data_IF_268064755750
#
_entry.id   IF_268064755750
#
_cell.length_a   1.000
_cell.length_b   1.000
_cell.length_c   1.000
_cell.angle_alpha   90.00
_cell.angle_beta   90.00
_cell.angle_gamma   90.00
#
_symmetry.space_group_name_H-M   'P 1'
#
loop_
_entity.id
_entity.type
_entity.pdbx_description
1 polymer ?
#
# COMPACT_ATOMS: atom_id res chain seq x y z
N UNK A 1 -6.39 -44.65 -6.79
CA UNK A 1 -4.84 -44.22 -7.30
C UNK A 1 -4.54 -43.09 -8.62
N UNK A 2 -5.09 -41.98 -8.50
CA UNK A 2 -4.57 -41.22 -9.51
C UNK A 2 -5.09 -39.66 -9.54
N UNK A 3 -5.12 -39.46 -8.17
CA UNK A 3 -4.73 -37.82 -8.10
C UNK A 3 -3.42 -36.95 -7.46
N UNK A 4 -2.72 -37.43 -7.48
CA UNK A 4 -1.69 -37.13 -6.86
C UNK A 4 -0.76 -36.49 -7.70
N UNK A 5 -1.00 -36.68 -9.17
CA UNK A 5 0.07 -36.13 -10.02
C UNK A 5 -0.51 -34.76 -10.94
N UNK A 6 -1.46 -34.04 -10.34
CA UNK A 6 -2.14 -33.19 -10.94
C UNK A 6 -2.04 -32.03 -10.22
N UNK A 7 -1.62 -32.62 -9.08
CA UNK A 7 -1.66 -31.04 -7.53
C UNK A 7 0.10 -31.12 -7.82
N UNK A 8 1.18 -31.88 -8.16
CA UNK A 8 2.33 -32.00 -8.00
C UNK A 8 2.84 -31.00 -9.36
N UNK A 9 2.15 -30.99 -10.03
CA UNK A 9 2.30 -30.14 -11.34
C UNK A 9 2.11 -28.50 -10.83
N UNK A 10 1.10 -28.26 -10.73
CA UNK A 10 0.66 -26.99 -10.56
C UNK A 10 1.21 -26.31 -9.36
N UNK A 11 2.14 -26.98 -8.41
CA UNK A 11 2.99 -26.39 -7.23
C UNK A 11 4.22 -26.34 -8.15
N UNK A 12 4.54 -26.79 -9.10
CA UNK A 12 6.24 -26.16 -9.79
C UNK A 12 6.11 -25.56 -11.09
N UNK A 13 4.95 -24.23 -11.27
CA UNK A 13 4.98 -23.19 -12.15
C UNK A 13 4.89 -22.25 -11.11
N UNK A 14 5.98 -21.53 -11.30
CA UNK A 14 5.61 -19.83 -10.16
C UNK A 14 4.18 -19.05 -10.98
N UNK A 15 4.29 -18.55 -10.09
CA UNK A 15 2.90 -17.48 -10.33
C UNK A 15 2.95 -16.37 -11.45
N UNK A 16 4.52 -16.08 -12.23
CA UNK A 16 4.80 -15.40 -13.14
C UNK A 16 4.32 -16.06 -14.49
N UNK A 17 4.53 -17.73 -14.52
CA UNK A 17 4.17 -18.43 -16.03
C UNK A 17 2.78 -18.57 -16.17
N UNK A 18 1.67 -18.02 -15.12
CA UNK A 18 0.37 -18.60 -15.75
C UNK A 18 -0.17 -17.07 -16.17
N UNK A 19 0.60 -15.58 -15.81
CA UNK A 19 0.13 -14.64 -16.39
C UNK A 19 0.47 -14.31 -17.88
N UNK A 20 1.66 -14.95 -18.13
CA UNK A 20 2.47 -15.13 -19.80
C UNK A 20 1.30 -15.86 -20.73
N UNK A 21 1.40 -17.23 -20.15
CA UNK A 21 0.02 -18.00 -20.81
C UNK A 21 -1.13 -17.38 -20.79
N UNK A 22 -2.09 -16.09 -20.18
CA UNK A 22 -3.33 -15.85 -20.51
C UNK A 22 -2.95 -14.71 -21.28
N UNK A 23 -1.97 -14.09 -21.17
CA UNK A 23 -1.81 -12.64 -22.05
C UNK A 23 -1.69 -12.79 -23.38
N UNK A 24 -0.73 -14.05 -23.69
CA UNK A 24 -0.97 -14.32 -24.76
C UNK A 24 -1.86 -15.44 -25.66
N UNK A 25 -2.79 -16.20 -24.84
CA UNK A 25 -3.84 -16.01 -25.26
C UNK A 25 -5.18 -15.53 -25.78
N UNK A 26 -5.12 -14.51 -24.69
CA UNK A 26 -5.89 -13.03 -25.28
C UNK A 26 -5.84 -12.40 -26.12
N UNK A 27 -4.48 -12.18 -26.59
CA UNK A 27 -3.59 -11.81 -27.87
C UNK A 27 -3.92 -12.29 -29.06
N UNK A 28 -4.52 -13.83 -29.15
CA UNK A 28 -4.52 -14.51 -30.38
C UNK A 28 -5.58 -14.36 -30.82
N UNK A 29 -6.77 -13.70 -29.92
CA UNK A 29 -8.10 -14.43 -30.29
C UNK A 29 -8.75 -12.56 -30.87
N UNK A 30 -8.39 -11.75 -31.11
CA UNK A 30 -8.91 -10.69 -31.53
C UNK A 30 -7.98 -10.04 -33.15
N UNK A 31 -8.60 -10.53 -34.34
CA UNK A 31 -8.10 -9.57 -35.31
C UNK A 31 -8.04 -8.12 -35.56
N UNK A 32 -7.15 -7.12 -35.56
CA UNK A 32 -7.32 -5.67 -35.73
C UNK A 32 -7.57 -5.51 -37.15
N UNK A 33 -8.62 -5.48 -37.66
CA UNK A 33 -8.89 -4.75 -39.02
C UNK A 33 -10.33 -4.76 -39.37
N UNK A 34 -11.28 -3.67 -39.24
CA UNK A 34 -12.14 -4.09 -40.44
C UNK A 34 -12.06 -2.35 -40.61
N UNK A 35 -12.47 -2.47 -42.32
CA UNK A 35 -12.40 -2.01 -43.10
C UNK A 35 -13.74 -0.76 -42.93
N UNK A 36 -14.30 0.15 -43.49
CA UNK A 36 -14.68 0.81 -43.73
C UNK A 36 -16.00 0.36 -44.69
N UNK A 37 -17.53 0.55 -44.60
CA UNK A 37 -18.03 0.15 -45.46
C UNK A 37 -18.43 1.11 -46.19
N UNK A 38 -18.69 1.36 -47.77
CA UNK A 38 -19.27 2.66 -48.59
C UNK A 38 -20.34 3.06 -48.26
N UNK A 39 -20.97 4.28 -47.88
CA UNK A 39 -22.29 4.51 -48.02
C UNK A 39 -22.99 4.56 -49.56
N UNK A 40 -23.87 3.97 -49.58
CA UNK A 40 -24.41 4.25 -51.11
C UNK A 40 -25.30 5.10 -50.38
N UNK A 41 -25.64 6.13 -51.45
CA UNK A 41 -26.89 6.92 -51.71
C UNK A 41 -27.82 6.56 -52.42
N UNK A 42 -29.02 6.53 -52.10
CA UNK A 42 -29.99 5.94 -52.62
C UNK A 42 -31.01 7.13 -52.68
N UNK A 43 -31.23 6.96 -54.12
CA UNK A 43 -32.15 8.30 -54.59
C UNK A 43 -33.91 8.41 -53.42
N UNK A 44 -34.08 9.79 -53.47
CA UNK A 44 -35.06 9.83 -53.08
C UNK A 44 -36.66 9.42 -53.41
N UNK A 45 -37.31 8.87 -53.15
CA UNK A 45 -38.68 8.80 -53.68
C UNK A 45 -40.11 9.56 -53.05
N UNK A 46 -40.60 10.19 -53.59
CA UNK A 46 -41.95 11.44 -53.41
C UNK A 46 -42.41 11.05 -52.18
N UNK A 47 -42.62 11.75 -51.51
CA UNK A 47 -44.00 11.93 -50.38
C UNK A 47 -45.25 11.56 -51.30
N UNK A 48 -45.94 10.29 -50.16
CA UNK A 48 -47.43 10.61 -50.09
C UNK A 48 -47.93 11.25 -49.41
N UNK A 49 -48.51 11.96 -48.62
CA UNK A 49 -48.62 12.40 -48.04
C UNK A 49 -50.13 11.07 -46.69
N UNK A 50 -49.36 10.48 -46.29
CA UNK A 50 -50.50 9.08 -45.04
C UNK A 50 -50.56 9.74 -44.00
N UNK A 51 -52.05 10.34 -43.89
CA UNK A 51 -53.16 10.59 -42.49
C UNK A 51 -52.39 10.00 -41.52
N UNK A 52 -51.87 10.78 -41.04
CA UNK A 52 -51.73 10.60 -39.43
C UNK A 52 -52.88 10.17 -38.78
N UNK A 53 -53.00 8.82 -38.17
CA UNK A 53 -54.51 8.16 -37.38
C UNK A 53 -53.59 8.14 -35.88
N UNK A 54 -54.33 8.46 -35.29
CA UNK A 54 -53.84 8.24 -33.35
C UNK A 54 -53.04 6.80 -33.36
N UNK A 55 -52.16 6.59 -33.96
CA UNK A 55 -51.63 5.22 -33.16
C UNK A 55 -50.92 5.55 -31.66
N UNK A 56 -51.09 5.42 -30.97
CA UNK A 56 -50.57 5.45 -29.57
C UNK A 56 -49.54 4.06 -29.63
N UNK A 57 -48.17 4.44 -30.33
CA UNK A 57 -46.89 3.73 -29.82
C UNK A 57 -47.39 2.77 -28.93
N UNK A 58 -47.60 1.42 -28.75
CA UNK A 58 -47.18 0.40 -27.78
C UNK A 58 -46.09 0.14 -27.90
N UNK A 59 -45.33 0.63 -26.94
CA UNK A 59 -43.91 0.30 -25.90
C UNK A 59 -44.17 -1.62 -26.43
N UNK A 60 -44.40 -2.50 -26.97
CA UNK A 60 -44.11 -3.22 -26.81
C UNK A 60 -43.42 -4.62 -25.34
N UNK A 61 -44.38 -4.69 -24.23
CA UNK A 61 -43.32 -5.19 -23.42
C UNK A 61 -43.20 -6.47 -23.61
N UNK A 62 -41.70 -6.70 -23.45
CA UNK A 62 -40.91 -7.34 -23.55
C UNK A 62 -42.18 -8.98 -23.16
N UNK A 63 -42.37 -9.78 -23.37
CA UNK A 63 -43.26 -11.02 -22.71
C UNK A 63 -42.42 -11.32 -21.53
N UNK A 64 -43.04 -10.96 -20.58
CA UNK A 64 -42.72 -11.89 -19.01
C UNK A 64 -42.82 -12.99 -19.27
N UNK A 65 -41.80 -13.81 -19.09
CA UNK A 65 -41.75 -15.23 -19.00
C UNK A 65 -43.58 -15.75 -18.50
N UNK A 66 -43.68 -16.88 -19.05
CA UNK A 66 -44.95 -17.51 -17.95
C UNK A 66 -44.81 -17.79 -17.23
N UNK A 67 -45.78 -18.01 -16.16
CA UNK A 67 -45.37 -18.08 -14.93
C UNK A 67 -45.42 -19.82 -14.67
N UNK A 68 -45.32 -20.45 -15.88
CA UNK A 68 -44.97 -21.98 -15.89
C UNK A 68 -43.66 -22.50 -16.00
N UNK A 69 -43.25 -21.51 -17.03
CA UNK A 69 -41.46 -21.32 -17.10
C UNK A 69 -40.76 -21.00 -16.51
N UNK A 70 -41.42 -19.72 -15.32
CA UNK A 70 -40.12 -19.28 -14.07
C UNK A 70 -40.62 -20.49 -12.87
N UNK A 71 -41.78 -21.23 -13.18
CA UNK A 71 -41.37 -22.44 -12.30
C UNK A 71 -40.94 -23.57 -12.09
N UNK A 72 -40.59 -23.71 -13.83
CA UNK A 72 -40.22 -24.49 -14.24
C UNK A 72 -38.41 -24.70 -13.87
N UNK A 73 -38.04 -23.14 -14.61
CA UNK A 73 -36.69 -22.87 -14.57
C UNK A 73 -36.32 -22.98 -13.04
N UNK A 74 -36.78 -22.33 -12.27
CA UNK A 74 -36.73 -22.61 -10.51
C UNK A 74 -36.72 -23.62 -10.20
N UNK A 75 -36.59 -25.22 -10.96
CA UNK A 75 -36.87 -26.19 -10.47
C UNK A 75 -35.95 -26.84 -11.01
N UNK A 76 -35.12 -26.87 -12.07
CA UNK A 76 -33.69 -27.14 -12.99
C UNK A 76 -32.68 -26.90 -11.83
N UNK A 77 -32.13 -28.34 -11.87
CA UNK A 77 -31.53 -28.37 -10.53
C UNK A 77 -29.82 -26.91 -10.81
N UNK A 78 -29.94 -27.11 -12.22
CA UNK A 78 -28.43 -26.24 -12.36
C UNK A 78 -29.05 -24.54 -12.01
N UNK A 79 -30.70 -24.14 -12.06
CA UNK A 79 -30.60 -22.86 -11.36
C UNK A 79 -30.49 -23.24 -9.61
N UNK A 80 -30.69 -24.08 -9.26
CA UNK A 80 -30.69 -24.39 -7.98
C UNK A 80 -29.18 -23.97 -7.38
N UNK A 81 -28.55 -25.00 -8.36
CA UNK A 81 -26.93 -25.12 -7.86
C UNK A 81 -26.30 -23.61 -8.40
N UNK A 82 -26.68 -23.04 -9.06
CA UNK A 82 -26.27 -21.41 -9.78
C UNK A 82 -26.44 -20.52 -8.35
N UNK A 83 -27.91 -20.88 -8.08
CA UNK A 83 -28.64 -20.03 -7.08
C UNK A 83 -27.47 -20.21 -5.45
N UNK A 84 -27.67 -21.44 -5.26
CA UNK A 84 -26.31 -21.64 -4.35
C UNK A 84 -25.29 -21.40 -4.50
N UNK A 85 -24.85 -21.30 -5.42
CA UNK A 85 -23.54 -20.78 -5.52
C UNK A 85 -23.38 -19.13 -5.40
N UNK A 86 -24.42 -18.63 -5.54
CA UNK A 86 -24.30 -17.14 -5.56
C UNK A 86 -24.46 -16.43 -4.18
N UNK A 87 -25.30 -17.16 -3.58
CA UNK A 87 -25.54 -16.91 -2.11
C UNK A 87 -24.27 -17.61 -1.09
N UNK A 88 -23.76 -18.42 -1.59
CA UNK A 88 -22.33 -18.45 -0.86
C UNK A 88 -20.77 -17.69 -1.08
N UNK A 89 -21.14 -17.33 -2.99
CA UNK A 89 -20.10 -16.22 -3.23
C UNK A 89 -19.87 -14.76 -2.84
N UNK A 90 -21.27 -14.26 -3.22
CA UNK A 90 -21.37 -13.17 -2.24
C UNK A 90 -20.71 -12.85 -0.87
N UNK A 91 -21.52 -13.37 0.55
CA UNK A 91 -20.69 -13.12 1.17
C UNK A 91 -19.11 -13.26 1.52
N UNK A 92 -18.79 -14.41 0.65
CA UNK A 92 -16.99 -14.53 0.56
C UNK A 92 -16.59 -12.88 0.06
N UNK A 93 -17.00 -12.32 -0.92
CA UNK A 93 -16.50 -11.68 -1.54
C UNK A 93 -16.46 -10.60 -0.91
N UNK A 94 -17.50 -10.65 -0.06
CA UNK A 94 -17.72 -9.49 0.67
C UNK A 94 -16.65 -9.23 2.29
N UNK A 95 -16.82 -10.63 2.70
CA UNK A 95 -15.42 -10.53 3.80
C UNK A 95 -14.15 -10.29 2.59
N UNK A 96 -13.97 -11.03 1.67
CA UNK A 96 -12.69 -10.43 1.28
C UNK A 96 -12.77 -8.78 0.62
N UNK A 97 -13.34 -8.43 0.25
CA UNK A 97 -13.48 -6.77 0.26
C UNK A 97 -13.53 -5.84 1.70
N UNK A 98 -14.08 -6.35 2.55
CA UNK A 98 -14.21 -6.28 4.07
C UNK A 98 -12.51 -6.43 4.44
N UNK A 99 -11.81 -7.67 3.97
CA UNK A 99 -10.35 -7.91 4.72
C UNK A 99 -9.40 -6.54 3.78
N UNK A 100 -9.45 -6.81 2.63
CA UNK A 100 -8.90 -5.59 2.24
C UNK A 100 -8.79 -4.23 2.55
N UNK A 101 -10.19 -4.01 2.21
CA UNK A 101 -10.08 -2.43 3.53
C UNK A 101 -9.74 -2.48 4.57
N UNK A 102 -9.67 -3.75 5.77
CA UNK A 102 -8.75 -3.18 6.82
C UNK A 102 -7.44 -3.69 6.28
N UNK A 103 -6.89 -3.90 5.70
CA UNK A 103 -5.35 -4.00 5.01
C UNK A 103 -4.70 -2.59 4.00
N UNK A 104 -6.06 -2.02 3.63
CA UNK A 104 -6.22 -0.94 2.94
C UNK A 104 -5.97 0.96 4.00
N UNK A 105 -7.01 0.05 5.21
CA UNK A 105 -7.19 1.30 6.15
C UNK A 105 -7.15 0.79 7.42
N UNK A 106 -6.34 0.75 8.06
CA UNK A 106 -6.27 -0.63 9.31
C UNK A 106 -7.17 0.09 10.51
N UNK A 107 -7.82 -0.48 11.20
CA UNK A 107 -8.88 0.09 12.38
C UNK A 107 -7.64 0.64 13.10
N UNK A 108 -8.18 1.73 13.72
CA UNK A 108 -6.91 1.65 15.28
C UNK A 108 -7.01 0.96 16.39
N UNK A 109 -7.99 -0.21 16.31
CA UNK A 109 -8.14 -0.83 17.43
C UNK A 109 -7.08 -1.91 16.95
N UNK A 110 -6.87 -2.48 15.94
CA UNK A 110 -5.67 -3.38 15.01
C UNK A 110 -4.71 -2.85 15.52
N UNK A 111 -4.19 -1.12 14.90
CA UNK A 111 -2.74 -0.96 15.34
C UNK A 111 -2.56 -0.72 16.92
N UNK A 112 -3.32 -0.97 17.80
CA UNK A 112 -3.27 -0.86 19.48
C UNK A 112 -2.92 -2.31 19.80
N UNK A 113 -4.08 -3.68 18.97
CA UNK A 113 -3.88 -4.74 19.29
C UNK A 113 -2.55 -5.08 18.56
N UNK A 114 -1.95 -4.63 17.91
CA UNK A 114 -0.81 -4.93 17.08
C UNK A 114 0.38 -4.56 18.21
N UNK A 115 0.50 -3.48 18.37
CA UNK A 115 1.14 -2.50 19.22
C UNK A 115 1.19 -3.46 20.92
N UNK A 116 -0.08 -4.00 21.21
CA UNK A 116 0.24 -4.67 22.65
C UNK A 116 0.87 -6.05 22.47
N UNK A 117 0.62 -6.97 21.38
CA UNK A 117 0.99 -8.37 21.45
C UNK A 117 2.96 -7.97 21.06
N UNK A 118 3.20 -6.64 20.43
CA UNK A 118 4.75 -6.41 20.11
C UNK A 118 5.07 -5.79 20.47
N UNK A 119 5.10 -5.16 21.81
CA UNK A 119 5.12 -4.15 22.51
C UNK A 119 6.96 -2.92 22.10
N UNK A 120 7.38 -4.12 21.99
CA UNK A 120 8.62 -3.10 21.02
C UNK A 120 8.89 -2.96 19.66
N UNK A 121 8.16 -3.42 19.00
CA UNK A 121 7.79 -2.69 17.86
C UNK A 121 6.92 -1.46 17.69
N UNK A 122 7.81 -0.18 17.20
CA UNK A 122 6.33 0.70 16.74
C UNK A 122 5.97 0.96 16.07
N UNK A 123 4.78 0.73 16.24
CA UNK A 123 3.61 1.08 15.30
C UNK A 123 2.69 2.26 15.20
N UNK A 124 3.26 2.96 16.09
CA UNK A 124 2.04 4.10 16.83
C UNK A 124 2.87 4.37 18.22
N UNK A 125 3.17 5.81 18.46
CA UNK A 125 3.86 6.72 19.29
C UNK A 125 2.49 7.46 20.42
N UNK A 126 1.68 6.98 21.26
CA UNK A 126 0.34 7.33 21.94
C UNK A 126 0.69 9.10 21.79
N UNK A 127 -0.23 9.83 21.52
CA UNK A 127 -0.34 11.01 22.00
C UNK A 127 -1.55 11.97 22.25
N UNK A 128 -1.77 12.84 22.88
CA UNK A 128 -3.15 13.16 23.72
C UNK A 128 -3.69 14.35 22.14
N UNK A 129 -4.83 14.09 21.83
CA UNK A 129 -5.77 14.74 20.67
C UNK A 129 -4.95 16.57 20.55
N UNK A 130 -4.07 17.29 21.88
CA UNK A 130 -3.81 18.39 21.36
C UNK A 130 -2.27 18.59 20.90
N UNK A 131 -2.07 17.21 21.05
CA UNK A 131 -0.01 17.26 20.39
C UNK A 131 -0.35 16.71 19.07
N UNK A 132 -0.22 17.54 18.48
CA UNK A 132 -0.55 17.02 16.65
C UNK A 132 0.89 17.26 16.27
N UNK A 133 1.21 15.86 16.75
CA UNK A 133 3.06 15.68 16.54
C UNK A 133 2.67 14.21 15.73
N UNK A 134 3.14 13.84 14.28
CA UNK A 134 3.56 12.73 14.10
C UNK A 134 4.95 12.48 13.90
N UNK A 135 5.46 11.06 13.70
CA UNK A 135 6.60 11.07 12.53
C UNK A 135 6.89 10.70 11.47
N UNK A 136 7.11 11.22 10.53
CA UNK A 136 7.32 10.60 8.89
C UNK A 136 8.97 9.95 8.86
N UNK A 137 8.54 8.93 8.39
CA UNK A 137 9.74 8.07 8.27
C UNK A 137 9.76 7.65 6.02
N UNK A 138 10.83 7.24 5.81
CA UNK A 138 11.16 7.16 4.13
C UNK A 138 11.71 5.84 4.13
N UNK A 139 11.36 5.12 3.03
CA UNK A 139 11.90 3.82 3.60
C UNK A 139 13.07 3.94 1.67
N UNK A 140 13.68 2.88 1.61
CA UNK A 140 14.73 2.76 0.35
C UNK A 140 15.46 3.77 0.13
N UNK A 141 15.62 4.67 0.70
CA UNK A 141 16.88 5.59 0.80
C UNK A 141 18.39 5.36 0.85
N UNK A 142 19.07 5.67 0.36
CA UNK A 142 18.95 7.00 -0.12
C UNK A 142 18.91 6.61 -1.95
N UNK A 143 18.34 7.56 -2.55
CA UNK A 143 18.51 7.42 -4.13
C UNK A 143 18.57 9.04 -4.59
N UNK A 144 18.36 8.81 -6.21
CA UNK A 144 18.40 10.46 -7.20
C UNK A 144 17.54 11.17 -6.02
N UNK A 145 16.16 10.72 -5.40
CA UNK A 145 15.60 11.77 -4.98
C UNK A 145 15.59 12.61 -3.62
N UNK A 146 16.22 11.33 -2.88
CA UNK A 146 16.79 11.78 -1.25
C UNK A 146 17.05 13.42 -0.70
N UNK A 147 18.03 14.02 -1.85
CA UNK A 147 18.00 15.14 -1.76
C UNK A 147 17.05 16.23 -2.15
N UNK A 148 16.71 16.09 -2.65
CA UNK A 148 14.71 16.76 -3.10
C UNK A 148 14.29 16.67 -2.27
N UNK A 149 13.89 15.56 -1.24
CA UNK A 149 12.94 15.45 -0.38
C UNK A 149 13.87 16.15 0.77
N UNK A 150 14.85 15.88 1.45
CA UNK A 150 15.81 16.91 1.99
C UNK A 150 15.44 18.56 2.01
N UNK A 151 15.36 19.19 0.86
CA UNK A 151 15.34 20.31 0.79
C UNK A 151 13.89 20.91 0.95
N UNK A 152 12.94 20.00 0.78
CA UNK A 152 11.05 19.76 1.17
C UNK A 152 11.44 19.54 2.44
N UNK A 153 11.55 18.66 3.42
CA UNK A 153 11.61 18.94 4.60
C UNK A 153 12.39 20.28 5.72
N UNK A 154 12.96 20.46 4.75
CA UNK A 154 14.40 21.90 4.90
C UNK A 154 12.84 22.65 5.10
N UNK A 155 12.48 23.10 3.80
CA UNK A 155 11.61 23.89 3.85
C UNK A 155 10.17 23.95 4.83
N UNK A 156 9.57 22.92 4.76
CA UNK A 156 8.24 22.99 6.03
C UNK A 156 8.86 22.51 7.36
N UNK A 157 10.18 22.75 7.94
CA UNK A 157 10.44 22.98 9.11
C UNK A 157 10.55 21.92 9.66
N UNK A 158 10.58 20.40 8.56
CA UNK A 158 10.49 19.05 9.48
C UNK A 158 11.33 18.12 9.48
N UNK A 159 11.69 17.10 10.69
CA UNK A 159 12.01 16.22 10.46
C UNK A 159 11.91 14.79 10.28
N UNK A 160 12.97 13.97 10.02
CA UNK A 160 12.24 12.78 9.49
C UNK A 160 13.16 11.28 9.46
N UNK A 161 13.21 10.53 9.89
CA UNK A 161 13.54 9.37 9.70
C UNK A 161 13.90 8.12 8.88
N UNK A 162 14.83 8.53 7.95
CA UNK A 162 15.49 7.71 6.37
C UNK A 162 15.96 6.51 6.85
N UNK A 163 15.25 5.16 6.20
CA UNK A 163 15.56 4.15 6.40
C UNK A 163 16.68 3.35 5.26
N UNK A 164 17.86 3.47 5.83
CA UNK A 164 18.88 2.94 4.52
C UNK A 164 19.34 1.64 4.39
N UNK A 165 19.03 1.32 2.85
CA UNK A 165 19.53 0.08 2.40
C UNK A 165 21.12 0.49 2.02
N UNK A 166 21.43 -0.30 2.72
CA UNK A 166 23.42 -0.10 2.36
C UNK A 166 23.80 -0.29 0.73
N UNK A 167 23.56 -1.26 0.22
CA UNK A 167 24.00 -1.27 -1.40
C UNK A 167 23.49 -0.22 -1.93
N UNK A 168 22.80 0.75 -1.71
CA UNK A 168 22.34 2.43 -2.38
C UNK A 168 23.34 3.50 -1.98
N UNK A 169 24.37 3.20 -0.63
CA UNK A 169 24.90 4.23 -0.15
C UNK A 169 26.09 4.52 -0.63
N UNK A 170 26.78 3.62 -2.07
CA UNK A 170 28.09 3.40 -2.59
C UNK A 170 27.41 5.11 -3.85
N UNK A 171 26.38 5.01 -4.53
CA UNK A 171 25.71 5.70 -5.29
C UNK A 171 25.65 7.01 -5.00
N UNK A 172 25.39 7.40 -3.98
CA UNK A 172 25.14 8.74 -3.17
C UNK A 172 26.27 8.97 -2.77
N UNK A 173 27.17 10.20 -2.92
CA UNK A 173 28.26 9.98 -1.78
C UNK A 173 28.01 10.92 -1.14
N UNK A 174 28.15 11.12 -0.05
CA UNK A 174 27.32 12.39 0.79
C UNK A 174 26.39 12.41 1.42
N UNK A 175 25.63 12.03 0.87
CA UNK A 175 24.30 12.15 0.69
C UNK A 175 23.70 11.31 2.35
N UNK A 176 24.24 10.81 3.21
CA UNK A 176 24.21 9.84 4.33
C UNK A 176 24.51 11.23 5.27
N UNK A 177 25.39 11.35 5.21
CA UNK A 177 25.88 12.51 5.91
C UNK A 177 24.91 13.69 5.57
N UNK A 178 24.87 14.21 4.71
CA UNK A 178 23.46 15.14 4.33
C UNK A 178 22.52 14.91 5.37
N UNK A 179 21.97 13.84 5.35
CA UNK A 179 20.73 13.36 5.87
C UNK A 179 20.42 13.33 7.61
N UNK A 180 21.66 13.26 8.25
CA UNK A 180 22.44 13.01 9.33
C UNK A 180 22.72 14.71 10.48
N UNK A 181 23.85 15.17 9.02
CA UNK A 181 24.01 16.69 9.98
C UNK A 181 22.90 18.04 9.27
N UNK A 182 22.08 17.69 8.73
CA UNK A 182 20.57 17.91 8.80
C UNK A 182 19.76 17.84 9.46
N UNK A 183 20.16 17.13 10.54
CA UNK A 183 19.19 16.91 11.85
C UNK A 183 18.16 15.66 11.59
N UNK A 184 17.80 14.73 10.31
CA UNK A 184 17.28 13.73 9.97
C UNK A 184 17.64 12.48 11.12
N UNK A 185 17.37 11.31 11.24
CA UNK A 185 17.97 10.26 11.77
C UNK A 185 17.76 9.42 11.17
N UNK A 186 18.97 7.96 11.15
CA UNK A 186 19.01 7.07 10.30
C UNK A 186 18.50 5.74 10.86
N UNK A 187 17.65 5.18 10.42
CA UNK A 187 17.03 3.54 10.08
C UNK A 187 17.99 2.83 9.42
N UNK A 188 17.91 1.55 10.00
CA UNK A 188 18.84 0.57 9.32
C UNK A 188 17.61 -0.57 8.20
N UNK A 189 17.68 -0.34 6.67
CA UNK A 189 17.07 -1.31 5.98
C UNK A 189 17.54 -2.70 5.14
N UNK A 190 18.43 -2.72 6.09
CA UNK A 190 19.48 -3.46 5.63
C UNK A 190 20.19 -3.54 4.27
N UNK A 191 20.76 -4.75 3.73
CA UNK A 191 21.52 -4.71 3.00
C UNK A 191 20.92 -4.41 1.35
N UNK A 192 20.01 -4.81 1.01
CA UNK A 192 18.89 -5.09 0.23
C UNK A 192 17.91 -5.33 0.77
N UNK A 193 16.54 -4.37 -0.33
CA UNK A 193 15.07 -4.28 -0.25
C UNK A 193 14.46 -6.05 -0.38
N UNK A 194 15.24 -7.21 0.32
CA UNK A 194 14.66 -8.52 0.38
C UNK A 194 13.75 -8.71 1.75
N UNK A 195 12.30 -9.55 1.56
CA UNK A 195 11.52 -9.83 2.52
C UNK A 195 12.33 -10.40 3.80
N UNK A 196 12.92 -9.00 5.16
CA UNK A 196 13.82 -9.91 6.02
C UNK A 196 13.77 -10.96 6.78
N UNK A 197 12.31 -11.38 6.81
CA UNK A 197 11.75 -12.30 7.58
C UNK A 197 11.98 -13.35 6.86
N UNK A 198 12.67 -13.44 5.89
CA UNK A 198 12.92 -14.73 4.86
C UNK A 198 14.24 -14.72 5.13
N UNK A 199 15.11 -14.07 5.27
CA UNK A 199 16.46 -14.56 5.84
C UNK A 199 16.79 -15.59 6.52
N UNK A 200 17.91 -16.30 6.58
CA UNK A 200 18.97 -17.04 7.87
C UNK A 200 19.04 -15.43 8.91
N UNK A 201 18.62 -16.10 10.19
CA UNK A 201 19.22 -14.45 11.26
C UNK A 201 20.74 -14.43 11.28
N UNK A 202 21.55 -14.82 10.70
CA UNK A 202 22.66 -15.16 11.08
C UNK A 202 23.18 -13.81 9.80
N UNK A 203 22.58 -14.34 8.20
CA UNK A 203 22.30 -13.22 6.93
C UNK A 203 21.62 -11.87 7.85
N UNK A 204 21.08 -11.99 8.22
CA UNK A 204 20.25 -10.55 8.66
C UNK A 204 21.25 -10.03 9.46
N UNK A 205 21.67 -10.51 10.76
CA UNK A 205 22.97 -10.06 11.43
C UNK A 205 23.86 -9.39 10.90
N UNK A 206 24.48 -10.26 9.67
CA UNK A 206 25.44 -9.70 8.81
C UNK A 206 25.34 -8.48 8.41
N UNK A 207 24.23 -8.60 7.43
CA UNK A 207 23.42 -7.31 6.46
C UNK A 207 23.30 -6.02 7.68
N UNK A 208 22.35 -6.39 8.77
CA UNK A 208 22.31 -5.44 9.60
C UNK A 208 24.01 -4.83 10.38
N UNK A 209 24.65 -5.22 10.56
CA UNK A 209 26.08 -5.05 11.21
C UNK A 209 26.78 -4.20 9.85
N UNK A 210 26.96 -4.65 9.05
CA UNK A 210 27.59 -3.92 7.73
C UNK A 210 26.92 -2.22 7.15
N UNK A 211 25.44 -2.46 7.20
CA UNK A 211 24.86 -1.62 7.14
C UNK A 211 25.28 -0.52 8.31
N UNK A 212 25.19 -0.80 9.74
CA UNK A 212 25.25 -0.08 10.85
C UNK A 212 26.87 0.77 10.92
N UNK A 213 27.62 0.41 10.34
CA UNK A 213 29.04 0.45 9.77
C UNK A 213 29.30 1.63 9.23
N UNK A 214 28.14 1.82 8.39
CA UNK A 214 27.96 3.02 7.58
C UNK A 214 27.30 3.84 7.90
N UNK A 215 26.44 4.06 8.58
CA UNK A 215 25.73 4.96 9.53
C UNK A 215 26.35 5.60 10.38
N UNK A 216 26.31 7.05 10.61
CA UNK A 216 26.93 7.53 11.77
C UNK A 216 25.52 7.78 13.02
N UNK A 217 26.15 7.73 14.44
CA UNK A 217 25.16 7.14 15.58
C UNK A 217 23.78 8.51 15.46
N UNK A 218 22.78 7.98 15.21
CA UNK A 218 21.78 9.49 15.71
C UNK A 218 21.97 9.94 17.36
N UNK A 219 21.75 11.17 17.51
CA UNK A 219 21.59 12.12 18.58
C UNK A 219 21.21 11.23 19.68
N UNK A 220 20.01 10.73 19.76
CA UNK A 220 19.38 9.94 21.25
C UNK A 220 19.94 8.72 21.09
N UNK A 221 21.11 8.18 20.48
CA UNK A 221 21.34 7.03 20.40
C UNK A 221 20.46 5.79 20.13
N UNK A 222 19.70 6.20 20.02
CA UNK A 222 18.49 5.21 19.28
C UNK A 222 18.79 4.75 18.22
N UNK A 223 19.07 3.05 17.90
CA UNK A 223 18.81 2.46 16.38
C UNK A 223 17.61 1.59 16.53
N UNK A 224 17.09 2.25 14.99
CA UNK A 224 16.10 1.56 14.53
C UNK A 224 16.12 0.62 13.00
N UNK A 225 15.33 -0.21 13.19
CA UNK A 225 15.27 -1.18 12.13
C UNK A 225 14.25 -1.53 11.32
N UNK A 226 14.10 -1.20 10.21
CA UNK A 226 12.46 -1.81 9.45
C UNK A 226 12.93 -2.67 8.06
N UNK A 227 11.97 -3.85 8.97
CA UNK A 227 12.26 -4.96 7.70
C UNK A 227 11.70 -4.87 6.63
N UNK A 228 12.38 -5.11 5.33
CA UNK A 228 11.92 -5.24 4.44
C UNK A 228 10.69 -5.85 3.57
N UNK A 229 10.07 -6.16 3.29
CA UNK A 229 8.17 -5.90 2.74
C UNK A 229 7.34 -5.73 4.43
N UNK A 230 8.06 -5.02 4.99
CA UNK A 230 7.16 -4.66 6.04
C UNK A 230 6.77 -5.75 7.17
N UNK A 231 7.14 -7.07 6.85
CA UNK A 231 6.41 -8.45 8.16
C UNK A 231 7.79 -8.90 8.69
N UNK A 232 7.48 -9.01 9.88
CA UNK A 232 8.34 -9.89 10.62
C UNK A 232 8.02 -11.39 11.12
N UNK A 233 8.85 -12.11 11.87
CA UNK A 233 8.30 -13.26 13.04
C UNK A 233 9.22 -13.26 14.27
N UNK A 234 8.63 -13.94 14.95
CA UNK A 234 9.06 -13.99 16.05
C UNK A 234 10.39 -14.22 16.28
N UNK A 235 11.49 -14.95 15.58
CA UNK A 235 12.83 -14.95 15.57
C UNK A 235 13.51 -13.97 14.81
N UNK A 236 13.24 -13.67 14.18
CA UNK A 236 13.60 -12.23 13.30
C UNK A 236 13.83 -11.12 14.46
N UNK A 237 12.50 -11.17 14.97
CA UNK A 237 12.03 -9.30 15.85
C UNK A 237 13.34 -9.73 17.31
N UNK A 238 13.39 -10.95 17.85
CA UNK A 238 14.03 -11.31 19.14
C UNK A 238 15.56 -11.03 18.68
N UNK A 239 15.87 -11.52 17.85
CA UNK A 239 17.07 -11.47 17.12
C UNK A 239 17.64 -9.76 17.39
N UNK A 240 17.21 -9.16 16.15
CA UNK A 240 17.02 -7.44 16.25
C UNK A 240 17.08 -6.71 17.49
N UNK A 241 16.00 -7.14 18.06
CA UNK A 241 16.26 -6.99 19.75
C UNK A 241 17.51 -6.60 19.96
N UNK A 242 17.78 -7.89 20.02
CA UNK A 242 19.04 -8.12 21.06
C UNK A 242 20.71 -7.65 20.11
N UNK A 243 20.28 -7.40 18.80
CA UNK A 243 21.75 -6.38 18.58
C UNK A 243 21.48 -4.90 18.96
N UNK A 244 20.44 -4.78 20.28
CA UNK A 244 20.23 -3.19 20.04
C UNK A 244 19.22 -2.35 19.42
N UNK A 245 18.44 -3.10 18.50
CA UNK A 245 17.70 -2.00 17.90
C UNK A 245 16.17 -1.93 17.84
N UNK A 246 15.39 -1.27 17.99
CA UNK A 246 13.66 -1.33 17.88
C UNK A 246 13.20 -1.36 16.28
N UNK A 247 12.35 -2.53 16.18
CA UNK A 247 11.72 -2.68 15.12
C UNK A 247 10.78 -1.61 14.57
N UNK A 248 10.77 -0.78 13.64
CA UNK A 248 10.10 0.55 13.29
C UNK A 248 9.17 -0.27 11.91
N UNK A 249 7.55 -0.10 12.47
CA UNK A 249 7.19 -0.14 11.56
C UNK A 249 5.91 0.82 11.17
N UNK A 250 5.05 1.07 11.22
CA UNK A 250 3.83 2.15 11.32
C UNK A 250 2.49 2.14 11.07
N UNK A 251 1.94 3.48 11.64
CA UNK A 251 0.55 3.12 11.43
C UNK A 251 -0.57 3.91 10.70
N UNK A 252 0.13 4.51 9.87
CA UNK A 252 -0.25 4.97 8.49
C UNK A 252 0.62 4.47 7.30
N UNK A 253 0.06 3.96 6.15
CA UNK A 253 1.20 3.58 5.02
C UNK A 253 0.14 3.75 3.81
N UNK A 254 0.71 4.52 2.91
CA UNK A 254 -0.33 4.56 1.59
C UNK A 254 -0.28 3.73 0.35
N UNK A 255 0.59 2.13 0.75
CA UNK A 255 0.52 1.41 -0.52
C UNK A 255 1.32 2.23 -1.78
N UNK A 256 2.52 3.21 -1.75
CA UNK A 256 2.67 3.74 -2.67
C UNK A 256 3.63 3.26 -3.53
N UNK A 257 4.26 1.91 -3.70
CA UNK A 257 5.21 0.93 -4.20
C UNK A 257 3.96 0.02 -4.62
N UNK A 258 2.53 0.01 -4.34
CA UNK A 258 1.82 -0.58 -5.27
C UNK A 258 0.63 -0.12 -5.85
N UNK A 259 0.59 1.31 -5.05
CA UNK A 259 -0.34 2.61 -6.21
C UNK A 259 0.29 3.80 -6.51
N UNK A 260 1.18 4.02 -7.86
CA UNK A 260 2.32 4.82 -8.09
C UNK A 260 0.90 6.00 -8.59
N UNK A 261 0.72 6.40 -7.16
CA UNK A 261 -0.31 7.96 -7.75
C UNK A 261 -0.38 8.86 -6.23
N UNK A 262 0.73 10.19 -6.18
CA UNK A 262 1.31 10.67 -5.45
C UNK A 262 -0.16 11.34 -4.62
N UNK A 263 -0.97 12.12 -5.82
CA UNK A 263 -2.18 12.77 -5.18
C UNK A 263 -3.14 11.37 -4.16
N UNK A 264 -3.49 10.78 -4.83
CA UNK A 264 -4.13 9.88 -3.41
C UNK A 264 -4.00 9.25 -3.23
N UNK A 265 -2.06 9.06 -3.10
CA UNK A 265 -1.45 8.52 -1.67
C UNK A 265 -1.40 9.46 -0.50
N UNK A 266 -0.88 10.59 -0.57
CA UNK A 266 -1.17 12.02 -0.12
C UNK A 266 -2.93 12.24 0.69
N UNK A 267 -3.72 12.14 -0.26
CA UNK A 267 -4.78 11.86 0.46
C UNK A 267 -5.31 10.81 1.68
N UNK A 268 -4.39 9.50 1.27
CA UNK A 268 -4.53 8.73 2.17
C UNK A 268 -4.33 8.53 3.50
N UNK A 269 -3.01 9.20 3.01
CA UNK A 269 -1.75 9.28 4.46
C UNK A 269 -2.98 10.60 5.70
N UNK A 270 -3.05 11.71 4.71
CA UNK A 270 -4.04 12.45 5.23
C UNK A 270 -5.05 12.21 5.70
N UNK A 271 -5.89 11.16 5.30
CA UNK A 271 -7.06 10.68 5.82
C UNK A 271 -7.11 10.02 7.22
N UNK A 272 -5.56 9.44 7.73
CA UNK A 272 -5.58 8.70 8.50
C UNK A 272 -4.33 8.89 9.54
N UNK A 273 -3.83 10.13 9.30
CA UNK A 273 -3.10 10.79 10.14
C UNK A 273 -3.95 11.11 11.36
N UNK A 274 -2.89 10.94 13.07
CA UNK A 274 -3.81 11.45 14.24
C UNK A 274 -2.81 11.94 14.65
N UNK A 275 -2.51 12.23 15.94
CA UNK A 275 -1.18 13.19 16.79
C UNK A 275 -0.36 11.26 17.17
N UNK A 276 1.03 11.32 17.10
CA UNK A 276 1.35 10.23 17.50
C UNK A 276 1.61 9.23 16.06
N UNK A 277 1.06 9.53 15.07
CA UNK A 277 1.29 8.71 13.70
C UNK A 277 2.44 8.56 13.78
N UNK A 278 2.91 6.85 12.75
CA UNK A 278 4.31 6.74 12.44
C UNK A 278 3.51 6.80 10.89
N UNK A 279 4.54 7.57 10.13
CA UNK A 279 4.00 7.35 8.72
C UNK A 279 5.08 6.43 7.96
N UNK A 280 4.96 6.04 7.19
CA UNK A 280 5.80 5.23 6.24
C UNK A 280 5.48 6.09 4.78
N UNK A 281 6.54 6.19 4.16
CA UNK A 281 6.31 6.35 2.64
C UNK A 281 7.60 5.85 2.03
N UNK A 282 7.76 6.07 0.69
CA UNK A 282 9.06 5.43 -0.14
C UNK A 282 9.96 6.48 -0.56
N UNK A 283 11.10 6.27 -0.33
CA UNK A 283 12.18 7.18 -1.29
C UNK A 283 12.29 6.30 -2.65
N UNK A 284 12.98 6.41 -3.77
CA UNK A 284 13.54 5.59 -4.56
C UNK A 284 12.28 5.50 -5.61
N UNK A 285 11.19 6.50 -5.95
CA UNK A 285 10.47 6.29 -6.74
C UNK A 285 10.29 7.90 -7.41
N UNK A 286 9.81 7.94 -8.51
CA UNK A 286 10.15 9.45 -9.76
C UNK A 286 8.80 10.32 -8.91
N UNK A 287 7.73 9.61 -8.15
CA UNK A 287 6.89 9.98 -7.55
C UNK A 287 6.81 10.63 -6.71
N UNK A 288 7.80 10.34 -5.24
CA UNK A 288 8.28 10.21 -3.98
C UNK A 288 8.29 11.80 -3.67
N UNK A 289 9.21 12.70 -4.43
CA UNK A 289 8.99 13.67 -4.13
C UNK A 289 8.14 15.16 -3.96
N UNK A 290 6.96 14.17 -5.15
CA UNK A 290 5.96 15.17 -5.17
C UNK A 290 4.88 14.75 -4.27
N UNK A 291 5.09 13.39 -3.93
CA UNK A 291 4.14 12.64 -2.80
C UNK A 291 4.51 13.41 -1.29
N UNK A 292 6.07 13.30 -0.98
CA UNK A 292 6.15 13.80 0.13
C UNK A 292 5.57 15.15 0.23
N UNK A 293 6.11 16.34 -0.88
CA UNK A 293 5.48 17.78 -0.58
C UNK A 293 3.95 17.63 -0.73
N UNK A 294 2.99 17.12 -0.96
CA UNK A 294 1.81 17.10 -0.70
C UNK A 294 1.04 16.77 0.26
N UNK A 295 2.19 15.74 1.44
CA UNK A 295 1.86 15.43 2.41
C UNK A 295 2.33 16.27 3.58
N UNK A 296 3.35 16.85 3.30
CA UNK A 296 3.99 17.80 4.19
C UNK A 296 2.86 19.25 4.26
N UNK A 297 2.68 19.75 3.09
CA UNK A 297 1.80 20.78 2.89
C UNK A 297 0.55 19.90 3.41
N UNK A 298 0.05 19.40 3.24
CA UNK A 298 -1.29 19.12 4.09
C UNK A 298 -1.31 18.97 5.56
N UNK A 299 -0.03 18.48 5.77
CA UNK A 299 0.14 17.78 7.46
C UNK A 299 0.25 19.79 7.82
N UNK A 300 0.97 20.63 7.46
CA UNK A 300 1.11 22.28 7.38
C UNK A 300 -0.29 22.74 7.82
N UNK A 301 -1.05 22.77 6.97
CA UNK A 301 -2.50 23.29 7.06
C UNK A 301 -3.40 22.47 8.03
N UNK A 302 -2.99 21.49 8.32
CA UNK A 302 -3.65 20.51 9.97
C UNK A 302 -3.12 20.93 10.94
N UNK A 303 -1.96 21.68 10.91
CA UNK A 303 -1.37 22.00 12.04
C UNK A 303 -0.78 21.05 12.68
N UNK A 304 0.01 20.13 11.94
CA UNK A 304 0.56 18.88 12.60
C UNK A 304 2.19 19.67 12.09
N UNK A 305 3.00 19.36 13.35
CA UNK A 305 4.59 19.08 13.78
C UNK A 305 4.93 17.47 13.02
N UNK A 306 5.44 17.65 12.06
CA UNK A 306 6.27 16.50 11.54
C UNK A 306 7.56 16.68 12.04
N UNK A 307 7.93 15.36 12.65
CA UNK A 307 9.75 15.41 13.60
C UNK A 307 10.08 13.62 13.26
N UNK A 308 11.77 13.62 13.48
CA UNK A 308 11.81 11.54 13.59
C UNK A 308 11.22 11.26 14.32
N UNK A 309 11.34 9.60 14.62
CA UNK A 309 11.05 8.83 15.15
C UNK A 309 11.08 9.00 16.60
N UNK A 310 12.65 9.45 17.07
CA UNK A 310 13.17 9.85 18.31
C UNK A 310 12.32 11.40 18.98
N UNK A 311 12.66 12.25 17.78
CA UNK A 311 11.81 13.36 17.98
C UNK A 311 10.54 13.32 19.03
N UNK A 312 9.69 12.45 17.57
CA UNK A 312 8.14 12.43 18.55
C UNK A 312 7.99 11.16 19.68
N UNK A 313 9.41 10.46 19.64
CA UNK A 313 9.27 9.80 21.57
C UNK A 313 9.86 11.07 22.13
N UNK A 314 10.31 12.02 21.61
CA UNK A 314 10.66 12.73 22.97
C UNK A 314 9.65 13.53 23.27
N UNK A 315 8.99 13.96 22.57
CA UNK A 315 7.75 14.84 22.83
C UNK A 315 6.30 13.86 23.54
N UNK A 316 6.31 12.58 23.38
CA UNK A 316 5.57 11.59 24.33
C UNK A 316 6.16 11.47 25.79
N UNK A 317 7.56 11.36 25.72
CA UNK A 317 8.23 11.69 27.17
C UNK A 317 7.67 12.88 28.25
N UNK A 318 8.09 13.92 27.26
CA UNK A 318 8.28 14.97 27.78
C UNK A 318 6.94 15.38 28.60
N UNK A 319 5.75 14.69 27.60
CA UNK A 319 4.67 14.57 28.06
C UNK A 319 3.93 13.91 29.19
N UNK A 320 4.21 12.79 29.53
CA UNK A 320 4.10 12.13 30.29
C UNK A 320 4.35 12.15 31.78
N UNK A 321 6.05 12.93 31.78
CA UNK A 321 6.35 13.74 32.88
C UNK A 321 5.80 14.70 33.07
N UNK A 322 5.12 15.33 32.39
CA UNK A 322 3.69 16.71 33.18
C UNK A 322 3.18 15.74 33.38
N UNK A 323 2.38 14.56 33.56
CA UNK A 323 1.51 13.71 33.95
C UNK A 323 1.43 13.69 35.14
N UNK A 324 2.72 13.26 35.81
CA UNK A 324 3.42 12.05 36.97
C UNK A 324 3.70 13.77 37.98
N UNK A 325 4.30 14.89 37.45
CA UNK A 325 3.90 15.79 38.77
C UNK A 325 3.68 16.63 38.92
#
# INVERSE_FOLDING_TARGET
MRLSGLLRRALRLGVTDVWSTLYSTIQRSFPSSIPPKPIFIGKQKKHKHIKIDDEESQIDDEPLLSPLTQRRLQRHPLYRAMRLIIIIAIPILFILLIFAYIIYRPPNLLIKFLQWHNPSVIFHIPLPPSQRVIALTLDDAPSSETGAILDLLKAHNAKATFFIIGSQISRYPGIVERIHSEGHELGNHAMTDDPSFQLPLSELERQIGEVQEMLPENGNGMRYFRPGSGWFNRGMRERVEGMGYRLALGSVYPHDPQIPRPGLNAWHVLSLVRPGSVVIMHDRRDYSVEQVGLVLKGLDERGFKVESLGGLLAVAKAQNSKKVG
#
